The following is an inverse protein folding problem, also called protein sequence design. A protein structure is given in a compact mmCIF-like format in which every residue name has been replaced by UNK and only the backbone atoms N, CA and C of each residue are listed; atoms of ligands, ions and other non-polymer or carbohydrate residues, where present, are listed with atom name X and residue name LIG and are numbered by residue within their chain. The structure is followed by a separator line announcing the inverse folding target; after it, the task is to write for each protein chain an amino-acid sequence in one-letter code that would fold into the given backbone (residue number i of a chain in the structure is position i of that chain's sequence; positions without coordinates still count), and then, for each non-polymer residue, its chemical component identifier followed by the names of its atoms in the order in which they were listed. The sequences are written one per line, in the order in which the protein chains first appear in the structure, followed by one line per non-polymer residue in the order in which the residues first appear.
data_IF_656700585106
#
_entry.id   IF_656700585106
#
_cell.length_a   1.000
_cell.length_b   1.000
_cell.length_c   1.000
_cell.angle_alpha   90.00
_cell.angle_beta   90.00
_cell.angle_gamma   90.00
#
_symmetry.space_group_name_H-M   'P 1'
#
loop_
_entity.id
_entity.type
_entity.pdbx_description
1 polymer ?
#
# COMPACT_ATOMS: atom_id res chain seq x y z
N UNK A 1 -15.80 -2.42 8.41
CA UNK A 1 -14.42 -0.87 8.11
C UNK A 1 -13.78 -0.96 7.33
N UNK A 2 -13.48 -0.44 6.39
CA UNK A 2 -12.49 -0.38 5.11
C UNK A 2 -11.75 1.05 5.35
N UNK A 3 -10.29 0.07 5.59
CA UNK A 3 -9.51 1.49 5.66
C UNK A 3 -8.76 2.48 4.53
N UNK A 4 -8.56 3.26 4.12
CA UNK A 4 -7.90 4.26 3.13
C UNK A 4 -6.21 3.66 3.34
N UNK A 5 -5.60 3.47 2.14
CA UNK A 5 -3.85 3.69 2.36
C UNK A 5 -3.76 4.00 0.86
N UNK A 6 -2.79 5.02 1.35
CA UNK A 6 -2.20 5.39 0.52
C UNK A 6 -0.83 4.98 -0.26
N UNK A 7 -0.93 4.59 -1.39
CA UNK A 7 -0.02 3.54 -2.28
C UNK A 7 1.11 4.41 -3.08
N UNK A 8 2.38 3.98 -2.77
CA UNK A 8 3.40 5.23 -3.91
C UNK A 8 4.20 4.10 -4.34
N UNK A 9 3.98 3.80 -5.56
CA UNK A 9 4.96 3.00 -6.16
C UNK A 9 6.70 3.61 -5.77
N UNK A 10 7.60 2.65 -5.43
CA UNK A 10 9.37 2.95 -5.13
C UNK A 10 9.85 2.12 -5.75
N UNK A 11 9.57 1.08 -6.73
CA UNK A 11 10.04 0.20 -7.41
C UNK A 11 11.14 0.51 -8.15
N UNK A 12 10.99 1.84 -8.80
CA UNK A 12 11.87 2.36 -9.41
C UNK A 12 12.38 3.94 -8.54
N UNK A 13 13.97 3.88 -8.29
CA UNK A 13 14.79 5.04 -7.77
C UNK A 13 14.06 6.87 -7.89
N UNK A 14 13.30 7.06 -9.28
CA UNK A 14 12.78 7.94 -9.62
C UNK A 14 11.25 7.72 -8.42
N UNK A 15 11.30 8.91 -7.17
CA UNK A 15 10.30 9.51 -6.72
C UNK A 15 9.21 9.82 -7.52
N UNK A 16 8.40 8.87 -8.40
CA UNK A 16 6.57 8.91 -9.11
C UNK A 16 5.82 9.54 -8.05
N UNK A 17 6.29 10.97 -7.91
CA UNK A 17 4.94 11.30 -7.17
C UNK A 17 3.30 10.80 -6.82
N UNK A 18 3.15 9.84 -8.29
CA UNK A 18 1.74 9.18 -8.51
C UNK A 18 1.37 8.60 -7.38
N UNK A 19 1.24 8.94 -6.08
CA UNK A 19 0.49 8.39 -5.32
C UNK A 19 -1.44 7.84 -5.28
N UNK A 20 -1.74 6.59 -5.19
CA UNK A 20 -3.04 6.32 -5.26
C UNK A 20 -3.74 5.89 -4.13
N UNK A 21 -4.78 6.53 -3.84
CA UNK A 21 -5.59 6.49 -2.50
C UNK A 21 -6.15 4.87 -2.71
N UNK A 22 -5.90 3.57 -2.19
CA UNK A 22 -6.82 2.42 -1.74
C UNK A 22 -7.36 2.18 -0.97
N UNK A 23 -8.98 1.47 -0.48
CA UNK A 23 -9.25 1.10 0.28
C UNK A 23 -9.48 -0.26 0.54
N UNK A 24 -9.16 -0.63 1.22
CA UNK A 24 -8.69 -2.76 1.50
C UNK A 24 -9.48 -2.63 3.47
N UNK A 25 -10.04 -3.57 3.48
CA UNK A 25 -10.32 -4.66 4.74
C UNK A 25 -9.20 -4.33 5.73
N UNK A 26 -7.91 -4.83 5.17
CA UNK A 26 -6.97 -5.18 5.91
C UNK A 26 -5.71 -4.74 5.18
N UNK A 27 -4.06 -5.04 5.24
CA UNK A 27 -3.19 -4.52 4.82
C UNK A 27 -3.02 -5.81 3.71
N UNK A 28 -3.11 -7.27 4.52
CA UNK A 28 -3.49 -8.55 3.51
C UNK A 28 -4.10 -8.38 1.65
N UNK A 29 -4.75 -8.02 2.63
CA UNK A 29 -6.14 -7.53 1.02
C UNK A 29 -5.69 -6.39 0.28
N UNK A 30 -4.95 -5.61 0.53
CA UNK A 30 -4.38 -4.29 -0.54
C UNK A 30 -3.33 -5.25 -1.02
N UNK A 31 -2.87 -5.84 -0.06
CA UNK A 31 -1.57 -6.81 -1.04
C UNK A 31 -1.82 -7.45 -2.63
N UNK A 32 -3.00 -7.53 -2.10
CA UNK A 32 -3.58 -8.95 -3.59
C UNK A 32 -3.86 -7.72 -4.28
N UNK A 33 -4.05 -6.64 -4.39
CA UNK A 33 -4.51 -5.38 -5.56
C UNK A 33 -3.09 -4.93 -6.14
N UNK A 34 -1.95 -5.29 -5.36
CA UNK A 34 -0.85 -4.52 -5.70
C UNK A 34 -0.09 -5.53 -6.49
N UNK A 35 1.46 -5.21 -7.45
CA UNK A 35 1.96 -5.88 -8.15
C UNK A 35 2.58 -6.76 -7.05
N UNK A 36 3.01 -7.99 -7.77
CA UNK A 36 4.35 -8.68 -6.43
C UNK A 36 5.78 -8.70 -7.10
N UNK A 37 5.52 -7.78 -8.23
CA UNK A 37 6.57 -7.19 -8.95
C UNK A 37 7.38 -6.41 -8.32
N UNK A 38 6.43 -5.47 -7.70
CA UNK A 38 6.77 -4.32 -7.46
C UNK A 38 6.90 -3.86 -6.19
N UNK A 39 7.77 -3.29 -5.35
CA UNK A 39 8.00 -2.10 -4.74
C UNK A 39 6.77 -1.02 -4.07
N UNK A 40 6.02 -1.22 -3.06
CA UNK A 40 5.15 -0.38 -2.75
C UNK A 40 5.80 0.49 -1.19
N UNK A 41 5.53 1.82 -1.05
CA UNK A 41 5.15 2.45 0.57
C UNK A 41 3.48 2.67 0.72
N UNK A 42 3.56 2.48 1.57
CA UNK A 42 1.75 2.51 2.01
C UNK A 42 2.28 3.24 3.10
N UNK A 43 1.36 4.27 3.45
CA UNK A 43 1.20 5.22 4.40
C UNK A 43 -0.63 5.15 4.98
N UNK A 44 -0.98 4.58 6.12
CA UNK A 44 -2.13 4.63 6.59
C UNK A 44 -2.41 5.23 7.69
N UNK A 45 -3.51 5.39 8.29
CA UNK A 45 -3.85 5.40 10.13
C UNK A 45 -4.74 3.98 10.62
N UNK A 46 -4.10 3.74 11.66
CA UNK A 46 -4.66 2.93 12.00
C UNK A 46 -5.86 3.09 12.97
N UNK A 47 -6.63 2.03 13.74
CA UNK A 47 -7.92 2.70 14.67
C UNK A 47 -7.59 3.49 15.64
N UNK A 48 -6.17 3.24 16.32
CA UNK A 48 -6.29 4.27 17.50
C UNK A 48 -5.75 5.83 16.73
N UNK A 49 -5.69 6.11 15.44
CA UNK A 49 -5.21 7.36 14.78
C UNK A 49 -3.49 7.03 14.40
N UNK A 50 -3.48 6.66 14.60
CA UNK A 50 -1.56 6.73 14.38
C UNK A 50 -1.36 6.73 13.61
N UNK A 51 -0.40 7.63 12.41
CA UNK A 51 -0.12 7.37 11.38
C UNK A 51 1.12 6.24 11.40
N UNK A 52 1.08 5.40 10.54
CA UNK A 52 2.09 4.00 9.84
C UNK A 52 2.64 4.13 8.60
N UNK A 53 3.43 4.14 8.24
CA UNK A 53 4.20 3.70 6.97
C UNK A 53 4.88 2.29 7.46
N UNK A 54 4.51 1.37 5.76
CA UNK A 54 5.36 0.38 5.79
C UNK A 54 5.52 0.09 4.24
N UNK A 55 6.72 -0.63 3.93
CA UNK A 55 6.96 -1.27 2.75
C UNK A 55 6.51 -2.40 2.55
N UNK A 56 5.57 -2.81 1.49
CA UNK A 56 5.26 -3.81 0.91
C UNK A 56 5.36 -4.06 -0.76
N UNK A 57 5.31 -4.66 -1.03
CA UNK A 57 5.12 -5.96 -2.26
C UNK A 57 3.33 -6.56 -2.44
N UNK A 58 3.46 -6.75 -3.64
CA UNK A 58 2.21 -7.24 -3.56
C UNK A 58 2.01 -8.83 -3.49
N UNK A 59 0.87 -9.35 -3.29
CA UNK A 59 1.05 -11.34 -3.51
C UNK A 59 0.94 -11.64 -4.69
N UNK A 60 1.84 -12.53 -5.04
CA UNK A 60 1.88 -13.24 -5.86
C UNK A 60 0.30 -14.20 -6.43
N UNK A 61 0.17 -13.88 -7.19
CA UNK A 61 -1.44 -14.44 -7.68
C UNK A 61 -1.24 -16.17 -7.49
N UNK A 62 -1.79 -17.12 -6.96
CA UNK A 62 -2.03 -19.02 -7.37
C UNK A 62 -3.01 -18.91 -8.35
#
# INVERSE_FOLDING_TARGET
MRYEYKVIDITEDKENDKSETMRAMSLKKLQKKLDHKKLYRVEYINKKGNELITHISGIEPK
#
